data_IF_610600818892
#
_entry.id   IF_610600818892
#
_cell.length_a   1.000
_cell.length_b   1.000
_cell.length_c   1.000
_cell.angle_alpha   90.00
_cell.angle_beta   90.00
_cell.angle_gamma   90.00
#
_symmetry.space_group_name_H-M   'P 1'
#
loop_
_entity.id
_entity.type
_entity.pdbx_description
1 polymer ?
#
# COMPACT_ATOMS: atom_id res chain seq x y z
N UNK A 1 36.11 37.77 0.22
CA UNK A 1 35.06 37.13 -0.18
C UNK A 1 33.73 37.67 -0.21
N UNK A 2 33.03 38.87 -0.70
CA UNK A 2 31.64 39.20 -0.63
C UNK A 2 30.43 38.45 -0.33
N UNK A 3 30.21 38.33 1.12
CA UNK A 3 29.13 37.47 1.50
C UNK A 3 28.10 38.02 1.57
N UNK A 4 26.83 37.14 0.77
CA UNK A 4 25.53 37.77 0.78
C UNK A 4 24.61 37.00 1.38
N UNK A 5 24.04 37.02 2.19
CA UNK A 5 23.05 35.90 3.22
C UNK A 5 23.97 34.78 3.34
N UNK A 6 24.95 35.03 4.13
CA UNK A 6 26.28 33.98 4.29
C UNK A 6 26.85 33.63 3.34
N UNK A 7 26.30 33.29 1.92
CA UNK A 7 26.67 32.50 1.18
C UNK A 7 27.88 33.54 -0.19
N UNK A 8 28.88 32.94 -0.23
CA UNK A 8 29.97 33.76 -0.83
C UNK A 8 28.96 33.90 -2.53
N UNK A 9 29.27 35.19 -2.97
CA UNK A 9 28.54 35.97 -3.86
C UNK A 9 27.95 35.55 -5.18
N UNK A 10 29.14 34.46 -5.78
CA UNK A 10 28.42 33.61 -7.11
C UNK A 10 27.80 32.46 -6.06
N UNK A 11 27.60 31.85 -5.78
CA UNK A 11 26.88 30.73 -4.84
C UNK A 11 25.37 31.40 -4.82
N UNK A 12 25.57 32.20 -4.31
CA UNK A 12 23.86 33.13 -3.54
C UNK A 12 23.07 33.48 -4.77
N UNK A 13 24.21 33.92 -5.98
CA UNK A 13 23.20 34.50 -7.65
C UNK A 13 23.13 32.56 -8.16
N UNK A 14 23.63 31.75 -7.94
CA UNK A 14 23.25 31.29 -8.22
C UNK A 14 22.11 30.25 -7.84
N UNK A 15 21.44 30.40 -6.59
CA UNK A 15 20.88 29.87 -5.55
C UNK A 15 19.53 30.59 -5.73
N UNK A 16 19.99 32.32 -6.31
CA UNK A 16 18.93 32.99 -6.25
C UNK A 16 18.07 33.32 -8.09
N UNK A 17 18.93 32.79 -9.00
CA UNK A 17 18.58 32.61 -9.90
C UNK A 17 18.41 31.27 -10.55
N UNK A 18 18.45 30.10 -9.97
CA UNK A 18 18.40 28.71 -10.49
C UNK A 18 16.72 28.37 -9.89
N UNK A 19 16.38 27.27 -11.11
CA UNK A 19 15.28 26.78 -11.07
C UNK A 19 15.74 25.01 -10.27
N UNK A 20 14.55 24.75 -9.12
CA UNK A 20 14.98 23.89 -8.73
C UNK A 20 13.88 23.23 -8.57
N UNK A 21 13.32 21.24 -9.00
CA UNK A 21 12.36 20.91 -8.53
C UNK A 21 12.55 19.96 -7.39
N UNK A 22 11.65 19.41 -6.54
CA UNK A 22 11.37 18.96 -5.74
C UNK A 22 10.08 17.80 -5.91
N UNK A 23 10.58 16.60 -5.59
CA UNK A 23 9.50 15.44 -5.96
C UNK A 23 9.37 14.67 -5.03
N UNK A 24 7.99 15.38 -4.37
CA UNK A 24 7.28 14.77 -3.18
C UNK A 24 7.04 15.85 -1.71
N UNK A 25 6.25 16.07 -1.83
CA UNK A 25 5.72 16.84 -0.17
C UNK A 25 5.59 16.44 0.92
N UNK A 26 5.72 15.14 1.04
CA UNK A 26 6.06 14.63 2.37
C UNK A 26 6.70 15.04 2.90
N UNK A 27 7.78 14.10 4.46
CA UNK A 27 8.24 14.43 5.48
C UNK A 27 9.12 15.19 4.91
N UNK A 28 10.14 14.70 4.17
CA UNK A 28 11.39 15.10 3.65
C UNK A 28 10.92 16.39 2.91
N UNK A 29 9.78 16.31 1.77
CA UNK A 29 9.11 17.77 1.17
C UNK A 29 9.09 19.01 1.63
N UNK A 30 7.94 19.09 3.09
CA UNK A 30 7.65 19.88 3.68
C UNK A 30 9.19 20.77 4.57
N UNK A 31 9.89 19.68 5.06
CA UNK A 31 11.35 20.41 5.61
C UNK A 31 12.28 20.91 4.39
N UNK A 32 12.51 20.19 3.36
CA UNK A 32 13.32 20.69 2.23
C UNK A 32 13.06 21.77 1.97
N UNK A 33 11.42 22.11 1.28
CA UNK A 33 10.65 22.98 1.25
C UNK A 33 11.09 24.48 2.21
N UNK A 34 11.02 24.66 3.34
CA UNK A 34 11.14 25.08 4.50
C UNK A 34 12.62 25.73 4.16
N UNK A 35 13.84 24.57 4.05
CA UNK A 35 15.47 25.02 4.00
C UNK A 35 15.56 25.21 2.65
N UNK A 36 14.88 24.93 1.34
CA UNK A 36 15.33 25.69 0.51
C UNK A 36 15.08 27.34 0.63
N UNK A 37 13.80 27.49 0.88
CA UNK A 37 13.08 28.81 1.45
C UNK A 37 13.92 29.91 1.76
N UNK A 38 14.17 29.15 3.13
CA UNK A 38 15.92 30.05 4.13
C UNK A 38 16.90 30.30 4.03
N UNK A 39 17.36 29.34 2.60
CA UNK A 39 18.57 29.20 2.48
C UNK A 39 18.36 30.32 1.43
N UNK A 40 17.60 30.58 0.33
CA UNK A 40 17.60 31.41 -0.42
C UNK A 40 17.34 31.28 -1.87
N UNK A 41 16.50 29.76 -2.19
CA UNK A 41 16.17 29.55 -3.40
C UNK A 41 14.93 30.17 -3.42
N UNK A 42 14.52 30.49 -4.31
CA UNK A 42 13.34 31.55 -4.83
C UNK A 42 12.88 30.91 -6.27
N UNK A 43 13.56 30.15 -6.87
CA UNK A 43 12.63 29.41 -7.93
C UNK A 43 12.56 27.44 -7.60
N UNK A 44 11.49 27.86 -7.60
CA UNK A 44 11.27 26.00 -6.66
C UNK A 44 9.46 25.65 -7.74
N UNK A 45 10.22 24.87 -8.25
CA UNK A 45 8.67 23.43 -9.06
C UNK A 45 8.65 22.53 -7.80
N UNK A 46 7.18 22.08 -6.98
CA UNK A 46 7.10 21.23 -6.26
C UNK A 46 6.13 20.02 -6.86
N UNK A 47 6.01 19.40 -7.00
CA UNK A 47 5.27 18.03 -7.37
C UNK A 47 4.57 16.68 -6.45
N UNK A 48 3.60 16.75 -6.02
CA UNK A 48 3.10 15.54 -5.63
C UNK A 48 1.67 15.22 -5.73
N UNK A 49 1.73 14.13 -5.64
CA UNK A 49 -0.01 13.22 -6.39
C UNK A 49 -0.77 12.83 -5.32
N UNK A 50 -0.41 13.06 -4.11
CA UNK A 50 -1.41 12.77 -3.40
C UNK A 50 -2.22 13.99 -2.27
N UNK A 51 -3.02 14.07 -1.71
CA UNK A 51 -4.15 14.63 -0.95
C UNK A 51 -3.20 14.56 0.72
N UNK A 52 -3.89 15.78 1.60
CA UNK A 52 -2.91 15.61 2.80
C UNK A 52 -3.82 14.58 3.32
N UNK A 53 -3.93 13.56 4.44
CA UNK A 53 -4.09 12.84 5.80
C UNK A 53 -4.05 13.51 7.08
N UNK A 54 -4.50 12.96 7.64
CA UNK A 54 -4.36 12.87 9.46
C UNK A 54 -3.08 12.70 9.62
N UNK A 55 -2.76 11.19 9.01
CA UNK A 55 -1.66 10.71 10.08
C UNK A 55 -0.43 11.21 8.99
N UNK A 56 -0.96 12.04 8.45
CA UNK A 56 0.76 13.12 8.02
C UNK A 56 1.12 14.42 8.90
N UNK A 57 0.30 14.73 9.56
CA UNK A 57 0.16 15.65 10.61
C UNK A 57 1.10 15.83 11.71
N UNK A 58 1.75 14.42 12.22
CA UNK A 58 2.69 14.54 13.45
C UNK A 58 4.15 14.82 12.26
N UNK A 59 4.24 15.10 10.84
CA UNK A 59 6.14 14.92 10.47
C UNK A 59 6.05 15.96 9.29
N UNK A 60 4.80 16.26 8.52
CA UNK A 60 4.46 17.15 7.67
C UNK A 60 4.39 18.76 7.82
N UNK A 61 4.70 19.82 8.53
CA UNK A 61 4.47 20.60 9.60
C UNK A 61 3.80 22.09 9.05
N UNK A 62 4.17 22.02 7.32
CA UNK A 62 3.26 23.14 6.42
C UNK A 62 1.89 22.81 6.03
N UNK A 63 1.00 21.51 6.82
CA UNK A 63 -0.44 20.92 7.00
C UNK A 63 -0.98 21.23 8.13
N UNK A 64 -2.20 21.43 8.47
CA UNK A 64 -3.09 21.64 9.24
C UNK A 64 -4.40 20.83 9.41
N UNK A 65 -5.04 20.09 10.61
CA UNK A 65 -5.96 19.37 10.16
C UNK A 65 -6.83 19.95 9.56
N UNK A 66 -7.43 21.34 9.07
CA UNK A 66 -8.34 22.12 8.28
C UNK A 66 -7.85 21.48 6.63
N UNK A 67 -6.86 21.01 6.25
CA UNK A 67 -5.82 20.65 5.39
C UNK A 67 -6.93 19.54 4.46
N UNK A 68 -7.17 18.53 5.84
CA UNK A 68 -7.17 17.08 5.12
C UNK A 68 -8.11 17.23 4.27
N UNK A 69 -7.95 16.17 3.11
CA UNK A 69 -8.17 16.37 1.45
C UNK A 69 -8.30 16.89 0.60
N UNK A 70 -7.09 18.17 1.37
CA UNK A 70 -6.34 19.13 -0.05
C UNK A 70 -5.24 18.37 -0.71
N UNK A 71 -4.71 19.12 -1.98
CA UNK A 71 -3.46 18.40 -2.49
C UNK A 71 -2.61 18.95 -1.83
N UNK A 72 -1.68 17.99 -1.20
CA UNK A 72 0.15 18.59 -0.40
C UNK A 72 0.57 19.37 -1.04
N UNK A 73 0.92 19.00 -2.35
CA UNK A 73 1.85 20.55 -2.79
C UNK A 73 1.16 21.58 -2.82
N UNK A 74 -0.01 22.09 -3.02
CA UNK A 74 -0.68 23.35 -3.45
C UNK A 74 -0.69 23.65 -1.89
N UNK A 75 -0.92 23.13 -1.03
CA UNK A 75 -1.32 23.39 0.38
C UNK A 75 0.06 24.03 0.94
N UNK A 76 1.52 22.51 0.61
CA UNK A 76 2.68 23.35 0.79
C UNK A 76 2.80 24.65 0.47
N UNK A 77 2.55 25.16 -0.69
CA UNK A 77 3.17 26.30 -1.60
C UNK A 77 2.12 27.17 -0.69
N UNK A 78 0.95 27.48 -0.92
CA UNK A 78 0.35 28.65 0.39
C UNK A 78 0.56 28.33 1.84
N UNK A 79 1.28 27.54 2.19
CA UNK A 79 1.73 27.87 3.91
C UNK A 79 3.12 28.47 3.61
N UNK A 80 4.13 27.91 2.66
CA UNK A 80 5.46 28.51 2.75
C UNK A 80 5.21 30.36 2.41
N UNK A 81 4.29 30.45 1.17
CA UNK A 81 4.21 31.90 0.95
C UNK A 81 3.83 32.67 2.37
N UNK A 82 2.91 31.92 3.27
CA UNK A 82 2.73 33.26 4.73
C UNK A 82 4.03 33.49 5.11
N UNK A 83 5.24 32.68 5.15
CA UNK A 83 5.80 33.11 6.06
C UNK A 83 7.08 34.01 4.81
N UNK A 84 7.12 33.33 3.80
CA UNK A 84 8.26 33.82 2.96
C UNK A 84 7.81 34.39 1.56
N UNK A 85 6.86 35.04 1.55
CA UNK A 85 6.16 35.60 0.17
C UNK A 85 6.60 36.23 -1.17
N UNK A 86 8.29 36.26 -1.07
CA UNK A 86 9.17 36.19 -1.88
C UNK A 86 9.03 35.07 -2.72
N UNK A 87 9.11 34.01 -2.79
CA UNK A 87 9.39 32.51 -3.27
C UNK A 87 8.45 32.48 -4.27
N UNK A 88 8.70 31.99 -5.03
CA UNK A 88 8.09 31.76 -6.53
C UNK A 88 8.16 30.19 -6.67
N UNK A 89 7.07 29.69 -6.20
CA UNK A 89 6.75 28.26 -6.25
C UNK A 89 5.59 28.01 -7.21
N UNK A 90 6.12 26.97 -7.70
CA UNK A 90 4.95 25.99 -9.08
C UNK A 90 5.00 24.90 -8.18
N UNK A 91 3.44 24.63 -8.05
CA UNK A 91 2.67 23.65 -7.67
C UNK A 91 1.76 22.48 -8.29
N UNK A 92 2.38 21.67 -8.86
CA UNK A 92 1.80 20.21 -9.70
C UNK A 92 1.14 19.00 -8.55
N UNK A 93 -0.20 19.29 -8.74
CA UNK A 93 -0.95 18.28 -8.16
C UNK A 93 -1.12 16.89 -8.96
N UNK A 94 0.34 15.95 -9.05
CA UNK A 94 -0.16 15.30 -10.15
C UNK A 94 1.71 13.88 -9.68
N UNK A 95 1.05 13.29 -10.63
CA UNK A 95 2.49 12.09 -10.46
C UNK A 95 3.57 12.73 -11.66
N UNK A 96 4.83 12.34 -11.27
CA UNK A 96 5.86 12.70 -11.59
C UNK A 96 6.14 11.36 -12.88
N UNK A 97 5.28 10.53 -13.46
CA UNK A 97 5.42 9.98 -13.93
C UNK A 97 4.38 10.20 -15.13
N UNK A 98 3.89 10.73 -14.98
CA UNK A 98 2.56 11.70 -16.30
C UNK A 98 4.03 11.92 -17.17
N UNK A 99 3.38 11.34 -18.39
CA UNK A 99 4.23 11.79 -19.76
C UNK A 99 5.06 13.22 -20.03
N UNK A 100 3.49 14.57 -19.27
CA UNK A 100 3.85 15.52 -19.65
C UNK A 100 5.10 16.22 -18.71
N UNK A 101 5.80 15.64 -17.85
CA UNK A 101 6.90 15.53 -17.20
C UNK A 101 8.27 15.30 -18.23
N UNK A 102 7.99 15.55 -19.12
CA UNK A 102 9.50 14.13 -20.21
C UNK A 102 10.95 15.59 -19.75
N UNK A 103 12.00 14.60 -20.74
CA UNK A 103 13.23 15.08 -20.38
C UNK A 103 13.27 16.83 -20.55
N UNK A 104 12.38 17.41 -21.43
CA UNK A 104 12.84 19.20 -21.63
C UNK A 104 11.94 19.68 -20.68
N UNK A 105 11.53 18.76 -20.15
CA UNK A 105 10.76 19.68 -18.34
C UNK A 105 12.01 19.23 -17.29
N UNK A 106 12.69 18.66 -17.12
CA UNK A 106 13.25 18.06 -16.46
C UNK A 106 15.24 19.44 -16.59
N UNK A 107 15.08 19.48 -18.03
CA UNK A 107 16.04 20.32 -18.47
C UNK A 107 16.16 21.83 -17.93
N UNK A 108 15.06 22.11 -17.62
CA UNK A 108 14.75 23.50 -16.83
C UNK A 108 15.75 23.68 -15.44
N UNK A 109 15.71 22.61 -14.78
CA UNK A 109 16.05 22.76 -13.46
C UNK A 109 17.75 22.65 -13.29
N UNK A 110 18.68 23.44 -12.18
CA UNK A 110 19.83 23.01 -11.98
C UNK A 110 20.08 21.57 -11.03
N UNK A 111 19.11 21.52 -10.08
CA UNK A 111 19.31 20.50 -8.89
C UNK A 111 17.47 19.93 -8.93
N UNK A 112 17.56 18.75 -9.20
CA UNK A 112 16.61 17.64 -8.92
C UNK A 112 16.72 17.02 -7.57
N UNK A 113 15.87 17.10 -6.38
CA UNK A 113 15.75 16.71 -5.28
C UNK A 113 14.76 15.53 -4.88
N UNK A 114 14.64 14.39 -5.05
CA UNK A 114 13.39 13.53 -4.61
C UNK A 114 13.31 13.39 -2.81
N UNK A 115 11.92 13.78 -2.63
CA UNK A 115 11.50 13.08 -1.02
C UNK A 115 10.44 12.44 -1.46
N UNK A 116 10.54 11.18 -2.16
CA UNK A 116 9.61 10.25 -2.31
C UNK A 116 9.92 8.73 -1.78
N UNK A 117 8.47 8.20 -1.37
CA UNK A 117 8.98 6.84 -0.50
C UNK A 117 8.63 5.76 -1.37
N UNK A 118 8.16 5.40 -2.78
CA UNK A 118 7.82 4.31 -3.62
C UNK A 118 9.45 4.57 -4.54
N UNK A 119 9.58 2.97 -5.14
CA UNK A 119 10.94 2.89 -5.89
C UNK A 119 10.45 2.86 -7.28
N UNK A 120 9.30 3.18 -7.54
CA UNK A 120 8.91 2.91 -9.00
C UNK A 120 9.21 4.62 -9.65
N UNK A 121 8.64 5.52 -8.66
CA UNK A 121 8.93 6.79 -8.98
C UNK A 121 10.01 7.36 -8.74
N UNK A 122 11.49 6.81 -8.19
CA UNK A 122 12.67 7.00 -7.47
C UNK A 122 13.42 6.22 -9.10
N UNK A 123 13.17 5.17 -9.42
CA UNK A 123 13.77 4.84 -10.39
C UNK A 123 13.20 5.75 -11.87
N UNK A 124 12.32 6.41 -11.87
CA UNK A 124 11.59 6.87 -13.12
C UNK A 124 12.59 8.09 -13.26
N UNK A 125 12.34 8.73 -11.58
CA UNK A 125 13.16 9.98 -11.73
C UNK A 125 14.86 10.46 -11.85
N UNK A 126 14.95 8.91 -11.38
CA UNK A 126 16.56 8.73 -12.02
C UNK A 126 16.72 8.73 -13.17
N UNK A 127 16.36 8.43 -13.66
CA UNK A 127 16.16 7.55 -15.13
C UNK A 127 15.99 9.17 -16.22
N UNK A 128 15.15 10.30 -15.47
CA UNK A 128 14.90 11.43 -16.01
C UNK A 128 16.21 12.18 -15.91
N UNK A 129 16.73 11.96 -14.93
CA UNK A 129 17.77 13.15 -14.65
C UNK A 129 19.28 12.86 -14.90
N UNK A 130 19.33 11.15 -15.35
CA UNK A 130 20.20 10.79 -16.21
C UNK A 130 20.11 11.22 -17.95
N UNK A 131 18.86 10.67 -18.18
CA UNK A 131 18.45 11.83 -19.83
C UNK A 131 18.45 13.22 -19.73
N UNK A 132 18.10 14.06 -19.01
CA UNK A 132 18.31 15.74 -18.86
C UNK A 132 19.64 15.67 -18.42
N UNK A 133 20.75 15.17 -17.93
CA UNK A 133 21.93 15.16 -17.27
C UNK A 133 22.01 16.78 -16.46
N UNK A 134 20.64 15.99 -15.24
CA UNK A 134 20.66 17.31 -14.11
C UNK A 134 21.54 16.48 -13.06
N UNK A 135 21.55 17.36 -12.13
CA UNK A 135 22.01 16.34 -10.90
C UNK A 135 20.59 16.09 -10.05
N UNK A 136 21.36 14.76 -9.60
CA UNK A 136 19.42 14.43 -8.11
C UNK A 136 20.30 14.18 -6.76
N UNK A 137 19.90 15.05 -5.76
CA UNK A 137 19.94 14.23 -4.64
C UNK A 137 18.92 13.35 -4.44
N UNK A 138 19.08 11.88 -4.15
CA UNK A 138 18.50 10.89 -3.26
C UNK A 138 18.37 10.98 -1.89
N UNK A 139 17.31 10.83 -1.27
CA UNK A 139 17.14 10.74 0.09
C UNK A 139 16.18 10.19 0.58
N UNK A 140 16.32 9.17 1.98
CA UNK A 140 15.27 8.44 2.43
C UNK A 140 15.38 8.67 3.96
N UNK A 141 14.54 8.14 4.71
CA UNK A 141 14.67 7.81 6.17
C UNK A 141 13.27 6.79 6.25
N UNK A 142 13.90 5.72 7.47
CA UNK A 142 12.86 4.69 8.10
C UNK A 142 13.21 4.98 9.23
N UNK A 143 12.33 5.56 10.42
CA UNK A 143 12.27 5.56 12.13
C UNK A 143 13.63 6.41 12.03
N UNK A 144 14.47 6.02 12.69
CA UNK A 144 15.51 7.12 13.15
C UNK A 144 16.86 7.28 12.38
N UNK A 145 16.67 5.82 11.23
CA UNK A 145 17.63 6.04 10.33
C UNK A 145 17.15 7.24 8.80
N UNK A 146 18.54 7.63 8.14
CA UNK A 146 18.09 8.05 6.92
C UNK A 146 19.46 8.43 6.31
N UNK A 147 19.65 8.47 4.96
CA UNK A 147 20.48 8.73 4.04
C UNK A 147 20.25 9.71 2.83
N UNK A 148 21.27 10.59 2.46
CA UNK A 148 21.49 11.51 1.79
C UNK A 148 22.54 10.62 0.43
N UNK A 149 22.52 11.11 -1.17
CA UNK A 149 23.17 11.13 -1.79
C UNK A 149 23.16 11.63 -3.10
N UNK A 150 24.39 11.60 -3.84
CA UNK A 150 23.86 12.58 -5.20
C UNK A 150 24.25 11.79 -6.34
N UNK A 151 23.36 11.78 -7.47
CA UNK A 151 23.40 11.24 -8.56
C UNK A 151 23.79 12.03 -9.83
N UNK A 152 24.83 12.23 -10.32
CA UNK A 152 25.15 12.76 -11.37
C UNK A 152 26.19 11.90 -12.83
N UNK A 153 25.43 12.04 -13.80
CA UNK A 153 25.61 10.97 -14.94
C UNK A 153 27.20 11.38 -15.45
N UNK A 154 27.75 10.22 -15.51
CA UNK A 154 29.52 10.21 -15.99
C UNK A 154 30.43 10.43 -14.56
N UNK A 155 29.87 10.73 -13.57
CA UNK A 155 30.61 11.01 -12.29
C UNK A 155 30.74 10.07 -10.83
N UNK A 156 29.15 9.68 -10.79
CA UNK A 156 28.58 8.65 -10.13
C UNK A 156 27.88 8.16 -10.47
N UNK A 157 27.68 6.55 -9.25
CA UNK A 157 26.71 5.54 -9.52
C UNK A 157 25.20 6.63 -9.67
N UNK A 158 24.51 5.38 -10.65
CA UNK A 158 23.02 5.99 -10.28
C UNK A 158 22.44 5.44 -9.30
N UNK A 159 20.88 5.33 -8.68
CA UNK A 159 19.96 4.90 -8.57
C UNK A 159 19.90 3.41 -8.21
N UNK A 160 19.95 3.10 -9.74
CA UNK A 160 20.04 1.37 -9.80
C UNK A 160 21.15 0.83 -10.22
N UNK A 161 22.44 1.23 -10.16
CA UNK A 161 23.76 0.81 -10.27
C UNK A 161 23.75 -0.96 -9.17
N UNK A 162 23.43 0.04 -7.72
CA UNK A 162 22.92 -1.12 -6.90
C UNK A 162 21.59 -2.05 -6.89
N UNK A 163 21.71 -3.21 -6.48
CA UNK A 163 20.34 -3.48 -6.74
C UNK A 163 19.72 -3.71 -5.25
N UNK A 164 18.64 -2.61 -4.60
CA UNK A 164 17.82 -2.56 -3.39
C UNK A 164 17.33 -3.96 -3.60
N UNK A 165 16.95 -4.23 -2.25
CA UNK A 165 16.03 -5.41 -1.80
C UNK A 165 15.13 -5.32 -2.62
N UNK A 166 13.58 -5.98 -3.16
CA UNK A 166 12.90 -5.98 -3.58
C UNK A 166 12.12 -6.27 -2.59
N UNK A 167 10.91 -6.14 -2.57
CA UNK A 167 9.73 -6.02 -1.33
C UNK A 167 9.48 -7.73 -1.39
N UNK A 168 9.35 -8.46 0.06
CA UNK A 168 9.23 -9.82 0.24
C UNK A 168 8.03 -10.54 -0.79
N UNK A 169 8.10 -11.11 -1.61
CA UNK A 169 6.95 -11.79 -2.31
C UNK A 169 6.90 -13.21 -1.55
N UNK A 170 5.92 -14.15 -1.36
CA UNK A 170 5.44 -15.06 -0.71
C UNK A 170 5.11 -16.11 -2.09
N UNK A 171 5.41 -17.31 -2.07
CA UNK A 171 4.78 -18.31 -3.44
C UNK A 171 3.44 -18.46 -2.92
N UNK A 172 2.44 -18.47 -4.40
CA UNK A 172 0.87 -18.59 -4.10
C UNK A 172 0.34 -19.86 -3.21
N UNK A 173 1.09 -21.27 -3.53
CA UNK A 173 0.85 -22.34 -2.77
C UNK A 173 0.79 -21.85 -1.38
N UNK A 174 2.03 -21.23 -0.88
CA UNK A 174 1.53 -20.91 1.04
C UNK A 174 0.58 -19.86 1.00
N UNK A 175 0.09 -18.80 -0.01
CA UNK A 175 -0.39 -17.94 0.52
C UNK A 175 -2.10 -18.96 0.61
N UNK A 176 -2.22 -19.47 -0.26
CA UNK A 176 -3.30 -20.33 -0.85
C UNK A 176 -3.66 -21.54 -0.04
N UNK A 177 -3.00 -22.47 0.39
CA UNK A 177 -3.34 -23.79 0.87
C UNK A 177 -2.30 -24.08 1.92
N UNK A 178 -1.41 -23.29 2.27
CA UNK A 178 -0.30 -23.62 3.79
C UNK A 178 0.03 -22.30 4.51
N UNK A 179 -0.54 -21.31 4.85
CA UNK A 179 0.05 -19.96 5.51
C UNK A 179 0.59 -20.57 6.52
N UNK A 180 1.54 -20.00 7.43
CA UNK A 180 1.63 -20.24 8.53
C UNK A 180 2.50 -19.46 9.37
N UNK A 181 2.68 -17.81 8.77
CA UNK A 181 3.25 -16.68 9.26
C UNK A 181 1.87 -15.75 9.76
N UNK A 182 1.43 -15.33 10.31
CA UNK A 182 0.61 -13.64 10.16
C UNK A 182 0.60 -13.07 8.71
N UNK A 183 2.05 -12.60 8.45
CA UNK A 183 2.04 -12.07 7.07
C UNK A 183 1.32 -12.98 5.91
N UNK A 184 1.13 -14.11 5.66
CA UNK A 184 0.47 -14.93 4.77
C UNK A 184 -0.76 -14.68 5.03
N UNK A 185 -1.29 -14.70 6.00
CA UNK A 185 -2.81 -14.22 6.31
C UNK A 185 -3.28 -12.78 5.95
N UNK A 186 -2.38 -11.88 5.66
CA UNK A 186 -2.67 -10.40 5.49
C UNK A 186 -2.61 -10.67 4.58
N UNK A 187 -1.04 -11.07 3.80
CA UNK A 187 -1.42 -11.09 2.03
C UNK A 187 -2.43 -12.09 1.41
N UNK A 188 -3.27 -13.12 1.84
CA UNK A 188 -4.20 -13.17 1.89
C UNK A 188 -5.47 -12.16 1.71
N UNK A 189 -5.35 -11.77 2.56
CA UNK A 189 -6.63 -10.50 2.57
C UNK A 189 -6.78 -9.67 1.84
N UNK A 190 -5.40 -9.02 1.61
CA UNK A 190 -5.22 -8.31 0.04
C UNK A 190 -5.86 -8.60 -1.29
N UNK A 191 -5.23 -9.68 -1.02
CA UNK A 191 -5.73 -10.37 -2.69
C UNK A 191 -7.19 -10.64 -2.40
N UNK A 192 -8.03 -10.92 -1.45
CA UNK A 192 -9.38 -10.89 -1.32
C UNK A 192 -9.96 -10.01 -1.81
N UNK A 193 -9.43 -9.16 -1.10
CA UNK A 193 -10.02 -7.57 -1.52
C UNK A 193 -9.59 -6.94 -2.87
N UNK A 194 -8.58 -7.10 -3.37
CA UNK A 194 -9.03 -7.08 -5.06
C UNK A 194 -9.53 -7.96 -5.79
N UNK A 195 -9.21 -9.59 -5.62
CA UNK A 195 -10.58 -10.21 -6.12
C UNK A 195 -12.25 -9.52 -6.26
N UNK A 196 -12.27 -9.37 -4.98
CA UNK A 196 -14.10 -8.69 -4.42
C UNK A 196 -14.19 -7.60 -5.13
N UNK A 197 -13.25 -6.86 -5.34
CA UNK A 197 -13.51 -5.34 -5.03
C UNK A 197 -12.76 -4.53 -5.89
N UNK A 198 -11.56 -4.79 -6.18
CA UNK A 198 -9.94 -4.17 -7.42
C UNK A 198 -10.27 -5.08 -8.24
N UNK A 199 -9.07 -4.32 -8.99
CA UNK A 199 -8.52 -5.85 -10.41
C UNK A 199 -8.15 -6.95 -10.31
N UNK A 200 -8.41 -7.52 -11.01
CA UNK A 200 -8.72 -8.87 -10.74
C UNK A 200 -7.71 -9.56 -11.56
N UNK A 201 -6.88 -9.79 -10.62
CA UNK A 201 -5.20 -10.37 -10.52
C UNK A 201 -4.88 -12.18 -10.37
N UNK A 202 -4.80 -12.62 -11.67
CA UNK A 202 -4.66 -14.35 -11.60
C UNK A 202 -3.38 -14.73 -10.66
N UNK A 203 -2.47 -13.79 -10.43
CA UNK A 203 -1.55 -13.99 -9.55
C UNK A 203 -1.90 -13.79 -8.04
N UNK A 204 -2.66 -13.45 -7.86
CA UNK A 204 -3.74 -12.74 -6.56
C UNK A 204 -4.82 -13.57 -6.33
N UNK A 205 -5.23 -14.73 -6.68
CA UNK A 205 -6.10 -16.03 -6.86
C UNK A 205 -6.15 -16.69 -5.10
N UNK A 206 -7.21 -16.34 -4.31
CA UNK A 206 -7.32 -16.78 -2.84
C UNK A 206 -8.08 -18.31 -2.56
N UNK A 207 -9.13 -18.45 -3.71
CA UNK A 207 -9.44 -19.91 -3.61
C UNK A 207 -8.79 -21.08 -3.36
N UNK A 208 -8.77 -22.36 -2.74
CA UNK A 208 -7.27 -23.47 -3.14
C UNK A 208 -6.71 -23.59 -4.22
N UNK A 209 -5.39 -23.57 -4.22
CA UNK A 209 -4.40 -24.16 -5.46
C UNK A 209 -4.38 -25.86 -5.65
N UNK A 210 -5.17 -26.29 -6.68
CA UNK A 210 -5.36 -27.89 -6.92
C UNK A 210 -3.66 -28.07 -7.87
N UNK A 211 -2.75 -26.84 -8.46
CA UNK A 211 -1.91 -27.55 -8.58
C UNK A 211 -0.58 -27.45 -7.62
N UNK A 212 -0.67 -27.53 -6.53
CA UNK A 212 0.06 -27.12 -5.61
C UNK A 212 1.01 -28.71 -5.83
N UNK A 213 1.98 -28.81 -6.19
CA UNK A 213 3.27 -30.03 -6.24
C UNK A 213 3.22 -30.90 -4.73
N UNK A 214 3.22 -30.64 -3.77
CA UNK A 214 2.59 -30.80 -1.98
C UNK A 214 1.73 -31.27 -2.10
N UNK A 215 0.24 -31.13 -2.81
CA UNK A 215 -0.81 -32.00 -2.60
C UNK A 215 -0.96 -33.14 -3.42
N UNK A 216 0.09 -33.32 -4.31
CA UNK A 216 0.19 -34.48 -5.41
C UNK A 216 1.51 -35.60 -4.97
N UNK A 217 1.60 -36.64 -5.23
CA UNK A 217 2.41 -37.96 -4.74
C UNK A 217 3.49 -38.24 -6.19
N UNK A 218 2.91 -38.05 -7.26
CA UNK A 218 3.43 -38.33 -8.73
C UNK A 218 3.49 -37.15 -9.69
N UNK A 219 4.90 -36.96 -10.06
CA UNK A 219 4.96 -36.07 -10.88
C UNK A 219 4.74 -35.98 -11.77
N UNK A 220 4.16 -37.24 -12.79
CA UNK A 220 3.59 -37.54 -14.09
C UNK A 220 1.96 -36.68 -13.33
N UNK A 221 0.99 -37.47 -12.17
CA UNK A 221 -0.14 -36.85 -12.22
C UNK A 221 0.60 -34.87 -11.66
N UNK A 222 1.14 -34.77 -11.22
CA UNK A 222 1.58 -33.36 -11.21
C UNK A 222 1.44 -32.16 -12.21
N UNK A 223 2.13 -33.07 -13.30
CA UNK A 223 1.96 -32.89 -14.72
C UNK A 223 0.85 -33.15 -15.73
N UNK A 224 0.29 -33.88 -15.61
CA UNK A 224 -0.83 -33.87 -15.75
C UNK A 224 -2.33 -33.12 -15.56
N UNK A 225 -1.88 -33.19 -14.27
CA UNK A 225 -2.86 -32.07 -13.43
C UNK A 225 -2.98 -30.73 -14.30
N UNK A 226 -1.26 -30.32 -14.52
CA UNK A 226 -0.84 -28.96 -14.38
C UNK A 226 -1.41 -28.36 -16.10
N UNK A 227 -1.36 -29.95 -17.31
CA UNK A 227 -1.68 -29.85 -18.48
C UNK A 227 -3.55 -30.14 -18.66
N UNK A 228 -3.69 -31.08 -17.57
CA UNK A 228 -5.23 -30.90 -17.40
C UNK A 228 -6.13 -29.34 -17.11
N UNK A 229 -6.00 -28.62 -16.13
CA UNK A 229 -6.11 -27.41 -16.23
C UNK A 229 -5.78 -26.34 -17.39
N UNK A 230 -4.99 -26.84 -18.30
CA UNK A 230 -5.18 -26.56 -19.93
C UNK A 230 -5.81 -26.54 -20.81
N UNK A 231 -6.58 -27.95 -20.55
CA UNK A 231 -7.20 -28.73 -21.66
C UNK A 231 -8.94 -29.32 -20.93
N UNK A 232 -9.35 -29.57 -20.00
CA UNK A 232 -10.57 -29.56 -19.42
C UNK A 232 -11.61 -28.41 -19.65
N UNK A 233 -12.00 -28.07 -20.58
CA UNK A 233 -13.35 -27.66 -20.53
C UNK A 233 -14.05 -28.28 -19.87
N UNK A 234 -14.88 -27.34 -19.49
CA UNK A 234 -16.21 -27.02 -19.00
C UNK A 234 -16.94 -27.55 -17.95
N UNK A 235 -15.75 -27.30 -16.39
CA UNK A 235 -16.85 -26.96 -14.93
C UNK A 235 -16.04 -25.31 -15.46
N UNK A 236 -16.51 -24.41 -15.85
CA UNK A 236 -16.22 -22.99 -15.39
C UNK A 236 -16.23 -22.56 -13.98
N UNK A 237 -15.11 -22.76 -13.49
CA UNK A 237 -15.08 -22.17 -11.89
C UNK A 237 -15.21 -20.86 -12.14
N UNK A 238 -16.46 -20.73 -11.87
CA UNK A 238 -16.89 -19.20 -11.07
C UNK A 238 -15.99 -18.87 -10.47
N UNK A 239 -15.34 -17.65 -11.29
CA UNK A 239 -14.51 -16.59 -10.08
C UNK A 239 -14.69 -15.79 -9.12
N UNK A 240 -14.14 -16.00 -7.93
CA UNK A 240 -14.33 -15.15 -6.46
C UNK A 240 -15.09 -14.19 -6.88
N UNK A 241 -14.76 -13.38 -7.86
CA UNK A 241 -15.38 -11.78 -8.39
C UNK A 241 -16.88 -12.18 -9.22
N UNK A 242 -16.98 -13.03 -9.58
CA UNK A 242 -18.31 -13.43 -10.42
C UNK A 242 -19.48 -14.15 -9.08
N UNK A 243 -18.50 -14.85 -8.24
CA UNK A 243 -19.30 -15.54 -7.58
C UNK A 243 -19.98 -14.54 -6.81
N UNK A 244 -19.23 -13.42 -6.04
CA UNK A 244 -19.57 -12.50 -5.16
C UNK A 244 -20.50 -11.40 -5.95
N UNK A 245 -20.65 -11.15 -7.08
CA UNK A 245 -21.22 -10.60 -7.82
C UNK A 245 -22.62 -11.48 -7.88
N UNK A 246 -22.66 -12.27 -8.02
CA UNK A 246 -24.22 -13.24 -8.58
C UNK A 246 -24.87 -13.69 -6.85
N UNK A 247 -24.26 -13.16 -6.14
CA UNK A 247 -24.42 -13.41 -4.79
C UNK A 247 -24.85 -11.96 -3.74
N UNK A 248 -25.05 -11.21 -4.64
CA UNK A 248 -24.86 -9.28 -4.42
C UNK A 248 -24.11 -9.30 -3.26
N UNK A 249 -22.87 -9.69 -3.16
CA UNK A 249 -21.73 -9.63 -1.99
C UNK A 249 -21.99 -9.53 -0.77
N UNK A 250 -23.12 -10.69 -0.62
CA UNK A 250 -23.85 -11.24 0.58
C UNK A 250 -22.88 -11.51 1.25
N UNK A 251 -22.53 -11.17 3.12
CA UNK A 251 -21.43 -11.02 3.00
C UNK A 251 -21.32 -12.67 4.36
N UNK A 252 -22.55 -12.99 4.84
CA UNK A 252 -22.89 -14.47 5.15
C UNK A 252 -22.03 -15.33 3.98
N UNK A 253 -22.65 -15.26 2.95
CA UNK A 253 -22.27 -15.99 2.31
C UNK A 253 -20.98 -16.33 1.42
N UNK A 254 -20.40 -14.92 1.49
CA UNK A 254 -18.63 -14.55 1.63
C UNK A 254 -17.88 -15.12 3.05
N UNK A 255 -18.67 -15.66 3.79
CA UNK A 255 -17.89 -15.96 5.16
C UNK A 255 -17.95 -17.27 4.71
N UNK A 256 -18.91 -17.54 4.20
CA UNK A 256 -18.92 -20.01 4.67
C UNK A 256 -18.49 -19.76 3.26
N UNK A 257 -18.17 -19.18 1.91
CA UNK A 257 -17.75 -19.88 1.27
C UNK A 257 -15.90 -19.98 1.46
N UNK A 258 -15.58 -18.21 2.01
CA UNK A 258 -14.39 -18.63 2.59
C UNK A 258 -13.58 -19.60 3.69
N UNK A 259 -14.46 -19.30 4.46
CA UNK A 259 -14.03 -19.45 6.06
C UNK A 259 -14.53 -20.89 6.23
N UNK A 260 -15.24 -21.52 5.34
CA UNK A 260 -16.15 -23.15 6.03
C UNK A 260 -15.88 -23.74 4.73
N UNK A 261 -16.02 -23.42 3.26
CA UNK A 261 -16.41 -24.83 2.53
C UNK A 261 -14.70 -24.97 1.71
N UNK A 262 -14.19 -23.38 1.50
CA UNK A 262 -12.42 -23.13 1.08
C UNK A 262 -11.94 -24.26 2.23
N UNK A 263 -11.66 -24.32 3.70
CA UNK A 263 -11.27 -24.41 4.22
C UNK A 263 -11.55 -26.31 4.10
N UNK A 264 -12.69 -26.57 4.16
CA UNK A 264 -13.23 -28.40 4.23
C UNK A 264 -12.60 -29.08 2.68
N UNK A 265 -12.25 -27.85 1.86
CA UNK A 265 -12.31 -28.61 0.17
C UNK A 265 -10.66 -28.74 0.36
N UNK A 266 -9.56 -27.43 1.46
CA UNK A 266 -8.85 -27.78 1.77
C UNK A 266 -7.78 -28.93 2.50
N UNK A 267 -9.34 -29.47 3.63
CA UNK A 267 -8.98 -30.63 4.64
C UNK A 267 -8.95 -31.98 3.50
N UNK A 268 -9.60 -32.08 2.21
CA UNK A 268 -9.53 -32.99 1.03
C UNK A 268 -8.02 -33.48 0.57
N UNK A 269 -6.96 -32.17 0.88
CA UNK A 269 -5.71 -32.44 0.41
C UNK A 269 -4.79 -33.08 1.56
N UNK A 270 -5.09 -34.16 2.12
CA UNK A 270 -4.82 -34.70 3.55
C UNK A 270 -3.01 -35.23 3.68
N UNK A 271 -2.28 -34.67 2.36
CA UNK A 271 -0.98 -34.88 2.32
C UNK A 271 0.05 -33.44 2.75
N UNK A 272 -0.86 -32.38 2.90
CA UNK A 272 -0.83 -31.04 3.12
C UNK A 272 -0.18 -31.14 5.03
N UNK A 273 -1.48 -31.80 5.22
CA UNK A 273 -1.74 -32.04 6.51
C UNK A 273 -0.41 -32.92 7.79
N UNK A 274 -0.36 -33.98 6.99
CA UNK A 274 0.37 -34.94 7.75
C UNK A 274 1.58 -34.20 8.75
N UNK A 275 2.70 -33.13 8.39
CA UNK A 275 3.08 -32.92 9.05
C UNK A 275 2.96 -31.20 9.86
N UNK A 276 1.28 -31.12 9.87
CA UNK A 276 1.23 -29.08 9.83
C UNK A 276 -0.22 -29.54 10.71
N UNK A 277 -0.51 -28.67 11.59
CA UNK A 277 -2.52 -29.11 12.51
C UNK A 277 -3.17 -28.51 11.17
N UNK A 278 -3.98 -29.57 10.66
CA UNK A 278 -5.06 -29.37 9.66
C UNK A 278 -6.01 -27.84 10.31
N UNK A 279 -6.44 -27.15 9.28
CA UNK A 279 -6.88 -26.41 9.44
C UNK A 279 -8.93 -26.36 9.53
N UNK A 280 -9.15 -25.40 10.94
CA UNK A 280 -10.84 -25.83 11.57
C UNK A 280 -11.67 -24.73 10.65
N UNK A 281 -12.68 -25.32 10.13
CA UNK A 281 -13.60 -24.60 9.28
C UNK A 281 -14.17 -23.68 10.45
N UNK A 282 -14.87 -22.45 9.73
CA UNK A 282 -15.62 -21.94 10.83
C UNK A 282 -17.05 -21.72 10.32
N UNK A 283 -18.11 -21.85 11.36
CA UNK A 283 -19.60 -21.81 11.01
C UNK A 283 -20.30 -20.30 11.46
N UNK A 284 -20.69 -19.76 10.61
CA UNK A 284 -21.39 -18.38 11.14
C UNK A 284 -22.31 -18.40 12.48
N UNK A 285 -22.97 -19.28 11.93
CA UNK A 285 -24.27 -19.53 13.09
C UNK A 285 -23.27 -19.91 14.90
N UNK A 286 -22.53 -21.13 14.81
CA UNK A 286 -21.96 -21.10 15.66
C UNK A 286 -20.67 -20.09 16.27
N UNK A 287 -20.10 -19.05 15.39
CA UNK A 287 -19.20 -17.90 15.62
C UNK A 287 -20.48 -16.99 16.64
N UNK A 288 -21.43 -16.74 16.19
CA UNK A 288 -22.38 -15.93 16.96
C UNK A 288 -22.92 -16.37 17.98
N UNK A 289 -22.82 -17.39 18.34
CA UNK A 289 -24.14 -17.79 19.34
C UNK A 289 -23.05 -17.94 20.44
N UNK A 290 -21.73 -18.62 20.35
CA UNK A 290 -20.31 -18.47 21.20
C UNK A 290 -20.69 -17.94 22.01
N UNK A 291 -21.01 -16.20 21.63
CA UNK A 291 -21.13 -14.85 22.75
C UNK A 291 -22.25 -14.85 23.55
N UNK A 292 -22.99 -15.83 24.10
CA UNK A 292 -24.50 -15.66 24.60
C UNK A 292 -23.87 -15.87 26.34
N UNK A 293 -23.27 -16.57 26.14
CA UNK A 293 -22.82 -17.65 27.29
C UNK A 293 -22.28 -16.60 28.32
N UNK A 294 -21.44 -15.98 28.11
CA UNK A 294 -20.41 -15.06 28.98
C UNK A 294 -20.68 -13.55 29.51
N UNK A 295 -21.59 -13.20 29.08
CA UNK A 295 -22.65 -11.60 28.96
C UNK A 295 -23.50 -11.31 30.06
N UNK A 296 -23.82 -12.03 30.97
CA UNK A 296 -24.32 -11.59 32.27
C UNK A 296 -23.66 -11.54 33.63
N UNK A 297 -22.10 -11.66 33.73
CA UNK A 297 -21.22 -10.81 35.04
C UNK A 297 -20.21 -10.48 34.45
N UNK A 298 -19.62 -9.48 34.88
CA UNK A 298 -18.27 -8.50 34.94
C UNK A 298 -18.14 -8.21 33.73
N UNK A 299 -18.63 -6.89 32.78
CA UNK A 299 -18.05 -5.83 32.30
C UNK A 299 -18.61 -4.27 32.79
N UNK A 300 -17.86 -4.09 33.99
CA UNK A 300 -18.02 -2.73 34.58
C UNK A 300 -16.57 -2.60 35.07
N UNK A 301 -15.58 -2.07 34.47
CA UNK A 301 -14.02 -1.58 34.87
C UNK A 301 -13.03 -2.08 34.80
N UNK A 302 -12.69 -2.58 34.08
CA UNK A 302 -11.15 -3.26 33.43
C UNK A 302 -10.55 -1.63 33.03
N UNK A 303 -9.58 -0.78 33.39
CA UNK A 303 -9.10 -0.12 32.46
C UNK A 303 -8.65 -1.17 30.76
N UNK A 304 -8.96 -0.43 30.04
CA UNK A 304 -8.50 -0.54 28.32
C UNK A 304 -7.27 -0.52 28.08
N UNK A 305 -6.34 -1.44 28.50
CA UNK A 305 -4.78 -0.94 28.22
C UNK A 305 -4.11 -0.88 27.18
N UNK A 306 -4.06 0.28 26.52
CA UNK A 306 -3.54 0.83 25.80
C UNK A 306 -4.67 1.36 24.58
N UNK A 307 -4.32 1.76 23.10
CA UNK A 307 -4.64 1.93 22.13
C UNK A 307 -6.06 1.04 21.69
N UNK A 308 -6.84 1.47 21.26
CA UNK A 308 -8.34 0.50 20.49
C UNK A 308 -8.06 -0.53 19.98
N UNK A 309 -7.51 0.26 18.78
CA UNK A 309 -6.26 -1.05 17.54
C UNK A 309 -5.65 -1.28 18.10
N UNK A 310 -4.86 -1.29 19.01
CA UNK A 310 -3.78 -2.64 19.99
C UNK A 310 -4.43 -3.84 20.63
N UNK A 311 -5.96 -3.33 20.57
CA UNK A 311 -6.52 -4.71 21.55
C UNK A 311 -7.06 -5.66 20.18
N UNK A 312 -6.55 -7.17 21.09
CA UNK A 312 -6.76 -7.80 20.34
C UNK A 312 -8.55 -8.38 20.33
N UNK A 313 -9.56 -8.64 18.98
CA UNK A 313 -10.82 -9.10 19.18
C UNK A 313 -10.99 -10.38 19.57
N UNK A 314 -12.26 -10.38 19.76
CA UNK A 314 -12.38 -12.18 19.50
C UNK A 314 -13.02 -12.70 18.40
N UNK A 315 -13.06 -13.93 17.84
CA UNK A 315 -13.49 -14.30 16.42
C UNK A 315 -14.49 -14.10 16.32
N UNK A 316 -15.90 -13.36 17.03
CA UNK A 316 -16.84 -12.81 16.73
C UNK A 316 -16.71 -11.88 16.53
N UNK A 317 -16.35 -10.44 17.10
CA UNK A 317 -15.86 -9.41 16.50
C UNK A 317 -15.01 -8.74 15.20
N UNK A 318 -14.32 -10.27 14.99
CA UNK A 318 -13.85 -10.52 13.62
C UNK A 318 -15.03 -10.39 12.60
N UNK A 319 -15.85 -11.31 12.84
CA UNK A 319 -16.84 -11.83 11.73
C UNK A 319 -17.78 -10.90 11.74
N UNK A 320 -18.01 -9.88 13.29
CA UNK A 320 -19.12 -9.11 12.73
C UNK A 320 -18.63 -7.62 11.82
N UNK A 321 -16.93 -7.54 11.59
CA UNK A 321 -16.72 -6.43 11.25
C UNK A 321 -16.59 -6.42 9.92
N UNK A 322 -15.58 -8.52 9.50
CA UNK A 322 -15.93 -9.16 8.43
C UNK A 322 -17.11 -8.36 7.15
N UNK A 323 -18.71 -8.81 8.04
CA UNK A 323 -19.76 -8.37 7.74
C UNK A 323 -19.75 -6.68 6.63
N UNK A 324 -19.95 -6.13 8.48
CA UNK A 324 -19.82 -4.48 8.34
C UNK A 324 -19.27 -4.07 7.23
N UNK A 325 -18.16 -4.05 6.55
CA UNK A 325 -16.92 -3.96 6.05
C UNK A 325 -17.18 -4.73 4.50
N UNK A 326 -17.81 -5.33 4.65
CA UNK A 326 -18.44 -5.71 3.21
C UNK A 326 -19.73 -4.58 2.39
N UNK A 327 -20.30 -4.90 3.40
CA UNK A 327 -21.33 -3.94 3.57
C UNK A 327 -21.25 -2.47 3.03
N UNK A 328 -20.28 -2.13 3.68
CA UNK A 328 -19.76 -0.50 3.36
C UNK A 328 -18.77 -0.90 2.29
N UNK A 329 -18.33 -1.79 1.23
CA UNK A 329 -17.12 -1.71 0.69
C UNK A 329 -18.05 -1.98 -0.81
N UNK A 330 -19.48 -2.70 -0.81
CA UNK A 330 -20.14 -2.94 -1.91
C UNK A 330 -21.09 -1.32 -1.93
N UNK A 331 -21.24 -0.68 -1.29
CA UNK A 331 -21.96 1.06 -1.44
C UNK A 331 -20.84 1.84 -2.30
N UNK A 332 -19.92 1.65 -1.71
CA UNK A 332 -18.78 2.26 -2.14
C UNK A 332 -18.05 1.88 -3.83
N UNK A 333 -18.29 0.52 -4.11
CA UNK A 333 -18.23 -0.09 -5.39
C UNK A 333 -19.04 0.69 -6.26
N UNK A 334 -20.66 0.63 -5.65
CA UNK A 334 -22.06 1.09 -6.67
C UNK A 334 -21.85 2.60 -6.73
N UNK A 335 -21.40 2.94 -6.01
CA UNK A 335 -21.50 4.80 -6.13
C UNK A 335 -20.45 5.45 -7.48
N UNK A 336 -19.31 4.31 -7.37
CA UNK A 336 -18.33 4.28 -8.80
C UNK A 336 -19.11 4.49 -9.81
N UNK A 337 -19.90 3.15 -10.13
CA UNK A 337 -20.73 2.77 -10.83
C UNK A 337 -20.68 1.58 -12.06
N UNK A 338 -21.07 1.11 -12.68
CA UNK A 338 -20.89 0.16 -13.66
C UNK A 338 -19.55 -0.38 -14.00
N UNK A 339 -19.05 -1.30 -13.73
CA UNK A 339 -17.72 -1.94 -14.50
C UNK A 339 -15.90 -1.42 -13.46
N UNK A 340 -16.61 -0.12 -12.33
CA UNK A 340 -15.59 0.30 -11.39
C UNK A 340 -15.15 -0.43 -10.90
N UNK A 341 -13.72 -0.08 -10.03
CA UNK A 341 -12.71 -0.78 -9.17
C UNK A 341 -12.15 -0.29 -8.15
N UNK A 342 -12.07 -0.49 -6.90
CA UNK A 342 -11.50 -0.07 -5.87
C UNK A 342 -10.12 -0.33 -5.63
N UNK A 343 -9.54 0.86 -5.36
CA UNK A 343 -8.04 0.61 -5.40
C UNK A 343 -8.10 1.06 -3.45
N UNK A 344 -6.99 -0.66 -3.14
CA UNK A 344 -7.08 -0.78 -2.00
C UNK A 344 -6.39 0.41 -1.58
N UNK A 345 -6.11 1.11 -0.10
CA UNK A 345 -5.93 1.96 -0.06
C UNK A 345 -5.59 2.18 1.92
N UNK A 346 -4.79 1.92 2.67
CA UNK A 346 -4.41 2.13 3.93
C UNK A 346 -4.51 3.01 4.97
N UNK A 347 -5.12 4.09 3.99
CA UNK A 347 -5.81 4.80 5.16
C UNK A 347 -6.88 5.40 5.09
N UNK A 348 -8.08 4.40 4.25
CA UNK A 348 -9.00 4.38 4.26
C UNK A 348 -9.56 3.29 5.41
N UNK A 349 -10.27 3.69 6.17
CA UNK A 349 -10.79 3.13 7.77
C UNK A 349 -11.40 1.77 7.39
N UNK A 350 -12.04 1.72 6.30
CA UNK A 350 -12.93 0.50 5.85
C UNK A 350 -12.06 -0.43 5.09
N UNK A 351 -10.74 0.07 4.57
CA UNK A 351 -10.01 -0.94 4.23
C UNK A 351 -8.90 -1.20 4.93
N UNK A 352 -8.61 -0.66 6.31
CA UNK A 352 -7.99 -1.25 7.09
C UNK A 352 -8.72 -2.90 7.77
N UNK A 353 -8.84 -3.63 6.60
CA UNK A 353 -9.59 -4.99 6.54
C UNK A 353 -7.76 -5.94 6.89
N UNK A 354 -6.83 -5.31 6.87
CA UNK A 354 -5.85 -6.06 6.96
C UNK A 354 -5.40 -6.87 8.46
N UNK A 355 -5.80 -6.18 9.25
CA UNK A 355 -5.97 -6.44 11.05
C UNK A 355 -6.73 -7.85 11.20
N UNK A 356 -7.94 -7.72 10.43
CA UNK A 356 -9.20 -8.18 10.50
C UNK A 356 -9.02 -9.72 10.10
N UNK A 357 -9.10 -9.86 9.13
CA UNK A 357 -9.02 -11.47 8.24
C UNK A 357 -7.42 -12.30 9.19
N UNK A 358 -6.14 -11.46 9.62
CA UNK A 358 -5.37 -11.77 9.63
C UNK A 358 -5.50 -13.18 11.01
N UNK A 359 -6.74 -12.45 11.72
CA UNK A 359 -6.82 -13.24 13.25
C UNK A 359 -7.71 -14.54 13.26
N UNK A 360 -8.83 -14.53 12.05
CA UNK A 360 -9.62 -15.36 11.80
C UNK A 360 -8.67 -16.57 11.06
N UNK A 361 -7.63 -16.22 10.12
CA UNK A 361 -7.02 -16.83 9.37
C UNK A 361 -5.73 -17.90 10.66
N UNK A 362 -5.63 -17.08 11.44
CA UNK A 362 -4.45 -17.88 12.32
C UNK A 362 -5.50 -18.52 13.64
N UNK A 363 -6.78 -18.20 13.77
CA UNK A 363 -7.68 -19.00 13.89
C UNK A 363 -8.35 -20.30 13.42
N UNK A 364 -8.07 -20.22 12.32
CA UNK A 364 -8.12 -21.40 11.12
C UNK A 364 -7.15 -22.02 11.35
N UNK A 365 -5.70 -21.90 11.63
CA UNK A 365 -4.68 -22.72 11.34
C UNK A 365 -3.72 -23.27 12.07
N UNK A 366 -3.67 -22.36 13.80
CA UNK A 366 -2.99 -22.16 14.70
C UNK A 366 -3.58 -23.32 16.06
#
# INVERSE_FOLDING_TARGET
MALSRGLPRELAEAVACGRVLVVGAGGIGCELLKNLVLTGFTHIDLIDLDTIDVSNLNRQFLFQKKHVGRSKAQVAKESVLQFYPKANIIAYHDSIMNPDYNVEFFRQFILVMNALDNRAARNHVNRMCLAADVPLIESGTAGYLGQVTTIKKGVTECYECHPKPTQRTFPGCTIRNTPSEPIHCIVWAKYLFNQLFGEEDADQEVSPDRADPEASWEPMEAEARARASNEDGDIKRISTKEWAKSTGYDPVKLFTKLFKDDIRYLLTMDKLWRKRKPPVPLDWAEVQSQGEELNAADQQNEPQLGLKDQQVLDVKSYAHLFSKSIETLRVHLAEKGDGAELIWDKVRFEVVWQLLICQMCILVQL
#
